data_IF_545313038896
#
_entry.id   IF_545313038896
#
_cell.length_a   1.000
_cell.length_b   1.000
_cell.length_c   1.000
_cell.angle_alpha   90.00
_cell.angle_beta   90.00
_cell.angle_gamma   90.00
#
_symmetry.space_group_name_H-M   'P 1'
#
loop_
_entity.id
_entity.type
_entity.pdbx_description
1 polymer ?
#
# COMPACT_ATOMS: atom_id res chain seq x y z
N UNK A 1 10.91 -36.87 -16.33
CA UNK A 1 9.77 -36.00 -15.55
C UNK A 1 9.37 -34.40 -16.05
N UNK A 2 8.54 -34.30 -16.15
CA UNK A 2 7.62 -33.03 -16.69
C UNK A 2 8.45 -31.69 -15.78
N UNK A 3 8.69 -31.02 -16.85
CA UNK A 3 9.39 -29.72 -16.38
C UNK A 3 8.09 -28.88 -15.79
N UNK A 4 6.81 -28.35 -16.46
CA UNK A 4 5.60 -28.03 -15.93
C UNK A 4 5.27 -28.11 -14.52
N UNK A 5 5.20 -29.53 -14.42
CA UNK A 5 5.25 -30.34 -13.02
C UNK A 5 5.66 -30.20 -11.76
N UNK A 6 7.19 -30.22 -12.54
CA UNK A 6 8.40 -29.59 -11.25
C UNK A 6 8.53 -28.15 -10.72
N UNK A 7 7.67 -27.83 -11.75
CA UNK A 7 8.45 -26.39 -11.38
C UNK A 7 6.68 -25.45 -10.94
N UNK A 8 5.55 -26.37 -10.96
CA UNK A 8 4.21 -26.09 -10.49
C UNK A 8 4.44 -26.83 -8.73
N UNK A 9 5.43 -27.69 -8.76
CA UNK A 9 6.00 -28.14 -7.21
C UNK A 9 6.41 -27.12 -6.39
N UNK A 10 7.48 -27.22 -7.39
CA UNK A 10 8.64 -26.25 -6.55
C UNK A 10 7.84 -24.61 -6.44
N UNK A 11 7.08 -24.22 -6.78
CA UNK A 11 6.15 -23.18 -6.63
C UNK A 11 5.52 -23.27 -4.96
N UNK A 12 4.62 -24.28 -5.16
CA UNK A 12 3.88 -25.24 -3.87
C UNK A 12 4.93 -25.31 -2.52
N UNK A 13 5.91 -26.23 -2.99
CA UNK A 13 6.49 -25.74 -1.93
C UNK A 13 7.71 -24.88 -1.30
N UNK A 14 7.65 -23.42 -2.38
CA UNK A 14 8.59 -22.63 -1.64
C UNK A 14 7.14 -21.82 -1.04
N UNK A 15 5.80 -22.03 -0.78
CA UNK A 15 4.65 -21.72 0.13
C UNK A 15 4.45 -22.30 0.80
N UNK A 16 3.99 -23.45 0.59
CA UNK A 16 3.18 -24.15 1.75
C UNK A 16 4.14 -24.67 3.24
N UNK A 17 4.02 -24.08 4.16
CA UNK A 17 4.87 -24.40 5.43
C UNK A 17 4.57 -26.01 5.92
N UNK A 18 3.50 -26.39 5.58
CA UNK A 18 3.20 -27.77 5.97
C UNK A 18 3.91 -28.37 5.66
N UNK A 19 4.17 -28.22 3.67
CA UNK A 19 4.95 -29.26 3.01
C UNK A 19 6.55 -28.89 3.23
N UNK A 20 6.49 -27.88 3.67
CA UNK A 20 8.25 -27.40 3.38
C UNK A 20 8.52 -28.33 5.33
N UNK A 21 7.81 -28.23 6.38
CA UNK A 21 8.08 -28.74 7.77
C UNK A 21 8.05 -30.57 7.41
N UNK A 22 7.09 -30.77 7.07
CA UNK A 22 7.20 -32.55 6.38
C UNK A 22 8.54 -32.59 6.12
N UNK A 23 8.78 -31.94 5.07
CA UNK A 23 9.83 -32.25 3.92
C UNK A 23 11.30 -32.30 4.90
N UNK A 24 11.35 -30.82 6.14
CA UNK A 24 12.61 -30.36 6.76
C UNK A 24 12.20 -31.46 7.94
N UNK A 25 11.43 -31.88 8.84
CA UNK A 25 11.40 -33.17 9.91
C UNK A 25 12.07 -34.24 9.50
N UNK A 26 11.16 -34.97 8.09
CA UNK A 26 12.09 -36.28 7.82
C UNK A 26 12.83 -36.56 7.94
N UNK A 27 14.33 -36.11 7.97
CA UNK A 27 15.43 -36.31 7.66
C UNK A 27 15.44 -37.42 7.27
N UNK A 28 14.97 -37.69 5.52
CA UNK A 28 15.67 -38.60 4.62
C UNK A 28 14.35 -40.05 5.01
N UNK A 29 13.97 -39.52 5.98
CA UNK A 29 12.56 -40.71 6.17
C UNK A 29 11.44 -40.41 4.66
N UNK A 30 11.01 -41.34 4.06
CA UNK A 30 10.66 -41.13 2.13
C UNK A 30 8.53 -41.38 3.05
N UNK A 31 8.59 -42.14 3.83
CA UNK A 31 7.13 -42.47 4.28
C UNK A 31 5.92 -41.83 4.16
N UNK A 32 6.13 -40.45 4.38
CA UNK A 32 5.17 -39.32 4.53
C UNK A 32 4.83 -38.72 3.08
N UNK A 33 5.77 -39.65 2.31
CA UNK A 33 5.11 -39.15 0.76
C UNK A 33 4.49 -40.21 0.22
N UNK A 34 4.24 -41.38 1.00
CA UNK A 34 2.73 -41.99 0.13
C UNK A 34 1.45 -41.16 0.08
N UNK A 35 1.44 -40.58 0.94
CA UNK A 35 -0.06 -38.95 0.89
C UNK A 35 -0.10 -38.80 -0.79
N UNK A 36 1.03 -38.30 -1.49
CA UNK A 36 0.89 -37.95 -2.78
C UNK A 36 0.90 -38.88 -3.64
N UNK A 37 0.69 -38.26 -4.90
CA UNK A 37 0.40 -38.94 -6.39
C UNK A 37 2.19 -39.33 -6.51
N UNK A 38 1.86 -40.35 -7.59
CA UNK A 38 2.87 -41.37 -7.95
C UNK A 38 4.19 -40.38 -8.34
N UNK A 39 3.66 -38.96 -9.75
CA UNK A 39 4.45 -38.02 -9.95
C UNK A 39 5.16 -36.96 -9.15
N UNK A 40 4.30 -36.91 -8.40
CA UNK A 40 4.54 -35.66 -7.08
C UNK A 40 5.63 -36.22 -6.31
N UNK A 41 5.85 -37.37 -6.14
CA UNK A 41 6.30 -38.59 -4.65
C UNK A 41 7.78 -38.47 -5.64
N UNK A 42 7.81 -38.75 -6.89
CA UNK A 42 9.22 -38.52 -7.57
C UNK A 42 10.20 -37.37 -7.54
N UNK A 43 9.25 -36.54 -7.73
CA UNK A 43 9.85 -35.39 -7.41
C UNK A 43 10.52 -34.91 -5.95
N UNK A 44 9.49 -35.22 -5.11
CA UNK A 44 9.33 -34.69 -3.16
C UNK A 44 10.70 -35.71 -3.29
N UNK A 45 11.01 -36.88 -3.60
CA UNK A 45 12.10 -37.59 -3.32
C UNK A 45 13.27 -37.37 -3.98
N UNK A 46 12.86 -36.87 -4.93
CA UNK A 46 14.44 -35.85 -5.25
C UNK A 46 14.75 -34.62 -4.64
N UNK A 47 13.77 -33.94 -4.47
CA UNK A 47 13.90 -32.97 -3.43
C UNK A 47 14.68 -33.22 -1.99
N UNK A 48 14.06 -34.28 -1.43
CA UNK A 48 14.12 -34.97 -0.01
C UNK A 48 16.07 -35.22 -0.05
N UNK A 49 16.31 -36.02 -0.83
CA UNK A 49 17.80 -36.33 -1.62
C UNK A 49 18.54 -35.56 -1.80
N UNK A 50 18.13 -33.95 -1.59
CA UNK A 50 18.87 -32.84 -1.73
C UNK A 50 18.62 -31.45 -0.75
N UNK A 51 18.33 -32.48 0.20
CA UNK A 51 17.79 -31.59 1.60
C UNK A 51 18.66 -30.02 1.88
N UNK A 52 19.56 -30.16 2.09
CA UNK A 52 20.46 -28.91 2.45
C UNK A 52 20.23 -28.15 1.42
N UNK A 53 20.61 -28.03 0.27
CA UNK A 53 20.31 -27.40 -1.04
C UNK A 53 18.73 -26.57 -1.17
N UNK A 54 17.92 -27.97 -0.65
CA UNK A 54 16.06 -27.23 -1.16
C UNK A 54 16.20 -26.29 0.43
N UNK A 55 16.69 -26.93 1.79
CA UNK A 55 16.00 -26.22 2.47
C UNK A 55 16.79 -24.53 2.50
N UNK A 56 18.05 -24.55 1.85
CA UNK A 56 18.24 -23.17 1.94
C UNK A 56 17.78 -22.32 0.26
N UNK A 57 17.03 -22.89 0.07
CA UNK A 57 16.70 -21.87 -0.87
C UNK A 57 15.39 -21.41 -0.65
N UNK A 58 14.75 -22.36 -0.01
CA UNK A 58 13.12 -22.24 0.35
C UNK A 58 13.25 -21.14 1.68
N UNK A 59 14.50 -21.50 2.52
CA UNK A 59 14.76 -20.32 3.85
C UNK A 59 14.86 -18.79 3.01
N UNK A 60 15.67 -18.76 1.68
CA UNK A 60 16.17 -17.69 1.26
C UNK A 60 15.20 -16.96 0.41
N UNK A 61 14.41 -17.92 0.16
CA UNK A 61 13.21 -16.93 -0.61
C UNK A 61 12.15 -16.35 0.40
N UNK A 62 11.80 -17.42 1.60
CA UNK A 62 11.00 -16.69 2.61
C UNK A 62 11.44 -15.49 3.19
N UNK A 63 12.87 -15.38 3.55
CA UNK A 63 13.59 -14.37 4.20
C UNK A 63 13.26 -13.36 3.34
N UNK A 64 13.13 -13.50 1.96
CA UNK A 64 13.19 -12.17 0.92
C UNK A 64 11.78 -11.97 0.50
N UNK A 65 10.55 -12.57 1.04
CA UNK A 65 9.16 -12.58 0.81
C UNK A 65 9.28 -11.71 2.21
N UNK A 66 9.45 -11.93 3.50
CA UNK A 66 9.09 -11.69 4.39
C UNK A 66 9.68 -9.89 5.17
N UNK A 67 11.01 -9.83 4.00
CA UNK A 67 11.84 -8.19 4.09
C UNK A 67 11.06 -7.40 3.31
N UNK A 68 10.80 -8.09 1.94
CA UNK A 68 9.56 -7.64 1.42
C UNK A 68 8.72 -6.65 1.54
N UNK A 69 7.83 -6.89 2.81
CA UNK A 69 6.88 -5.95 3.67
C UNK A 69 7.13 -4.85 4.04
N UNK A 70 9.04 -4.83 4.91
CA UNK A 70 9.31 -3.76 5.53
C UNK A 70 9.47 -2.64 4.23
N UNK A 71 10.56 -3.22 3.19
CA UNK A 71 10.97 -2.92 1.89
C UNK A 71 9.47 -2.32 0.99
N UNK A 72 8.59 -2.50 1.01
CA UNK A 72 7.24 -2.14 0.25
C UNK A 72 6.93 -0.57 1.16
N UNK A 73 6.44 -0.64 2.78
CA UNK A 73 6.34 0.43 3.54
C UNK A 73 7.40 1.42 3.36
N UNK A 74 8.49 1.06 3.34
CA UNK A 74 9.95 2.05 3.52
C UNK A 74 9.68 3.04 1.83
N UNK A 75 9.25 1.91 1.21
CA UNK A 75 9.24 2.95 -0.69
C UNK A 75 7.58 3.71 -0.75
N UNK A 76 6.81 2.77 0.02
CA UNK A 76 5.47 3.52 -0.12
C UNK A 76 4.46 4.52 0.60
N UNK A 77 5.11 4.26 2.12
CA UNK A 77 4.34 4.30 3.27
C UNK A 77 5.17 4.85 4.28
N UNK A 78 6.65 5.26 3.99
CA UNK A 78 8.02 5.43 5.16
C UNK A 78 7.11 5.85 6.44
N UNK A 79 6.30 7.03 6.33
CA UNK A 79 6.30 7.62 7.93
C UNK A 79 5.26 6.58 8.86
N UNK A 80 4.25 5.42 8.12
CA UNK A 80 3.38 4.52 8.60
C UNK A 80 4.93 3.54 9.10
N UNK A 81 5.55 3.29 8.15
CA UNK A 81 7.03 2.39 9.10
C UNK A 81 7.90 3.02 9.94
N UNK A 82 7.92 4.13 9.88
CA UNK A 82 8.58 4.72 10.98
C UNK A 82 7.58 5.12 12.64
N UNK A 83 6.15 5.28 12.14
CA UNK A 83 5.49 5.05 13.45
C UNK A 83 4.96 3.83 14.15
N UNK A 84 5.09 2.72 13.11
CA UNK A 84 4.77 1.24 13.33
C UNK A 84 6.42 0.89 14.71
N UNK A 85 7.64 1.49 14.00
CA UNK A 85 8.98 1.09 14.63
C UNK A 85 8.23 1.64 16.12
N UNK A 86 8.22 3.31 16.14
CA UNK A 86 8.55 3.75 17.35
C UNK A 86 7.48 3.38 18.35
N UNK A 87 6.35 2.65 17.98
CA UNK A 87 5.36 2.10 18.91
C UNK A 87 5.76 0.62 19.48
N UNK A 88 6.94 0.69 18.79
CA UNK A 88 7.01 -1.31 18.95
C UNK A 88 6.99 -2.22 18.77
N UNK A 89 6.14 -2.22 17.31
CA UNK A 89 5.65 -3.19 16.68
C UNK A 89 6.25 -4.23 16.16
N UNK A 90 6.48 -5.68 16.37
CA UNK A 90 6.84 -6.35 15.58
C UNK A 90 6.48 -6.47 14.57
N UNK A 91 7.32 -5.84 13.47
CA UNK A 91 7.10 -6.06 11.91
C UNK A 91 7.95 -7.52 11.69
N UNK A 92 8.41 -8.35 11.84
CA UNK A 92 9.27 -9.63 11.18
C UNK A 92 7.96 -10.75 11.61
N UNK A 93 6.93 -10.44 12.93
CA UNK A 93 5.63 -11.27 12.98
C UNK A 93 4.61 -10.83 11.79
N UNK A 94 4.42 -9.69 12.16
CA UNK A 94 3.17 -9.26 11.28
C UNK A 94 3.42 -9.34 9.70
N UNK A 95 5.06 -9.60 9.45
CA UNK A 95 5.12 -9.38 7.72
C UNK A 95 4.94 -11.24 7.91
N UNK A 96 5.41 -11.85 8.99
CA UNK A 96 4.75 -13.47 8.39
C UNK A 96 3.29 -13.89 8.37
N UNK A 97 3.25 -12.85 9.68
CA UNK A 97 0.64 -13.42 9.52
C UNK A 97 0.07 -12.98 8.07
N UNK A 98 0.82 -11.83 7.68
CA UNK A 98 0.41 -10.99 6.53
C UNK A 98 0.74 -12.14 5.22
N UNK A 99 2.06 -12.72 5.18
CA UNK A 99 2.30 -13.26 4.16
C UNK A 99 1.31 -14.39 4.05
N UNK A 100 0.81 -15.17 5.29
CA UNK A 100 -0.02 -16.48 5.50
C UNK A 100 -1.42 -16.25 5.27
N UNK A 101 -1.82 -15.15 5.52
CA UNK A 101 -3.34 -14.59 4.91
C UNK A 101 -3.11 -14.45 3.61
N UNK A 102 -2.18 -14.09 2.78
CA UNK A 102 -1.96 -14.28 1.49
C UNK A 102 -1.36 -15.04 0.50
N UNK A 103 -1.22 -16.47 1.04
CA UNK A 103 -0.94 -17.90 0.66
C UNK A 103 0.79 -17.53 -0.25
N UNK A 104 1.62 -16.60 0.59
CA UNK A 104 2.79 -16.59 0.29
C UNK A 104 2.90 -15.73 -0.95
N UNK A 105 2.17 -15.15 -1.18
CA UNK A 105 1.95 -14.42 -2.61
C UNK A 105 3.10 -13.54 -2.42
N UNK A 106 3.73 -13.69 -4.01
CA UNK A 106 5.18 -12.81 -4.38
C UNK A 106 4.67 -11.40 -5.66
N UNK A 107 4.72 -10.61 -4.70
CA UNK A 107 3.96 -9.48 -5.94
C UNK A 107 4.93 -8.90 -6.82
N UNK A 108 6.20 -9.32 -7.13
CA UNK A 108 7.04 -8.92 -7.80
C UNK A 108 7.62 -7.86 -7.90
N UNK A 109 7.61 -7.24 -9.47
CA UNK A 109 8.24 -5.58 -9.29
C UNK A 109 6.89 -4.72 -9.10
N UNK A 110 5.80 -5.61 -8.61
CA UNK A 110 4.24 -3.92 -8.11
C UNK A 110 4.40 -3.69 -6.81
N UNK A 111 5.66 -2.89 -6.53
CA UNK A 111 6.10 -2.64 -4.77
C UNK A 111 4.97 -1.41 -4.85
N UNK A 112 4.16 -0.80 -5.17
CA UNK A 112 3.27 -0.14 -5.05
C UNK A 112 2.02 -0.73 -4.47
N UNK A 113 1.43 -1.26 -5.33
CA UNK A 113 0.52 -3.24 -5.39
C UNK A 113 0.54 -3.54 -3.69
N UNK A 114 1.99 -4.14 -3.39
CA UNK A 114 2.23 -4.54 -2.30
C UNK A 114 2.09 -3.65 -1.26
N UNK A 115 2.67 -2.36 -1.42
CA UNK A 115 2.58 -1.51 0.02
C UNK A 115 1.04 -1.00 0.18
N UNK A 116 0.16 -1.16 -0.51
CA UNK A 116 -1.52 -0.61 -0.72
C UNK A 116 -1.91 -1.78 0.51
N UNK A 117 -1.69 -3.40 -0.02
CA UNK A 117 -2.06 -4.64 0.61
C UNK A 117 -1.69 -4.94 1.97
N UNK A 118 -0.67 -4.19 2.09
CA UNK A 118 0.29 -4.05 3.42
C UNK A 118 -0.69 -3.06 4.21
N UNK A 119 -0.85 -1.87 3.49
CA UNK A 119 -1.22 -0.75 4.52
C UNK A 119 -2.89 -1.06 4.91
N UNK A 120 -3.33 -2.25 3.76
CA UNK A 120 -4.81 -2.73 4.46
C UNK A 120 -5.07 -3.62 5.25
N UNK A 121 -4.30 -4.58 5.40
CA UNK A 121 -3.98 -5.52 6.32
C UNK A 121 -3.69 -4.78 7.57
N UNK A 122 -2.53 -4.22 7.79
CA UNK A 122 -2.42 -3.38 8.59
C UNK A 122 -3.62 -2.19 9.63
N UNK A 123 -4.35 -2.00 8.55
CA UNK A 123 -5.96 -1.03 8.79
C UNK A 123 -6.90 -2.47 9.78
N UNK A 124 -6.69 -3.54 9.34
CA UNK A 124 -7.62 -4.24 10.19
C UNK A 124 -6.66 -5.16 11.79
N UNK A 125 -5.50 -4.48 11.98
CA UNK A 125 -4.63 -5.29 12.68
C UNK A 125 -5.73 -4.59 13.97
N UNK A 126 -5.52 -5.10 15.45
CA UNK A 126 -5.77 -5.28 16.36
C UNK A 126 -4.88 -4.24 16.98
N UNK A 127 -3.53 -4.49 17.17
CA UNK A 127 -1.99 -4.12 18.11
C UNK A 127 -2.33 -2.25 17.28
N UNK A 128 -3.11 -2.32 16.14
CA UNK A 128 -3.46 -0.43 15.96
C UNK A 128 -4.89 -0.25 16.55
N UNK A 129 -5.63 -0.51 17.38
CA UNK A 129 -6.85 0.16 17.77
C UNK A 129 -6.03 0.83 19.06
N UNK A 130 -5.32 0.80 20.10
CA UNK A 130 -5.27 1.84 20.65
C UNK A 130 -4.41 3.13 19.84
N UNK A 131 -4.14 3.25 18.99
CA UNK A 131 -3.32 4.38 17.89
C UNK A 131 -4.28 4.86 16.64
N UNK A 132 -5.52 5.34 16.93
CA UNK A 132 -6.03 5.69 15.44
C UNK A 132 -5.49 6.91 14.84
N UNK A 133 -4.42 7.24 15.02
CA UNK A 133 -3.68 8.65 14.85
C UNK A 133 -2.98 7.70 13.71
N UNK A 134 -2.23 6.80 14.15
CA UNK A 134 -1.64 5.80 13.27
C UNK A 134 -2.34 5.22 11.75
N UNK A 135 -3.87 4.72 12.31
CA UNK A 135 -4.21 4.62 11.05
C UNK A 135 -5.42 5.65 10.55
N UNK A 136 -4.66 6.69 10.72
CA UNK A 136 -4.93 7.84 10.25
C UNK A 136 -4.21 8.23 9.34
N UNK A 137 -2.82 8.22 9.67
CA UNK A 137 -2.19 8.01 8.67
C UNK A 137 -1.48 7.47 7.94
N UNK A 138 -2.03 5.97 8.02
CA UNK A 138 -2.04 4.97 7.00
C UNK A 138 -2.94 5.84 5.80
N UNK A 139 -4.10 5.42 6.39
CA UNK A 139 -4.90 6.13 5.43
C UNK A 139 -4.40 7.48 4.38
N UNK A 140 -3.76 8.24 5.06
CA UNK A 140 -3.01 9.36 4.56
C UNK A 140 -1.83 8.64 3.08
N UNK A 141 -1.17 8.17 3.86
CA UNK A 141 0.03 7.29 3.22
C UNK A 141 -0.79 6.05 1.71
N UNK A 142 -1.79 5.12 1.81
CA UNK A 142 -2.72 4.71 1.25
C UNK A 142 -2.94 5.64 0.07
N UNK A 143 -3.74 7.05 0.02
CA UNK A 143 -3.35 8.13 -0.94
C UNK A 143 -2.23 8.34 -1.51
N UNK A 144 -0.98 8.70 -1.30
CA UNK A 144 -0.09 8.30 -1.93
C UNK A 144 0.48 7.16 -2.63
N UNK A 145 0.14 5.86 -2.24
CA UNK A 145 0.21 4.88 -3.16
C UNK A 145 -0.96 4.81 -4.69
N UNK A 146 -1.82 5.59 -4.04
CA UNK A 146 -2.97 5.22 -5.20
C UNK A 146 -2.84 6.37 -6.05
N UNK A 147 -1.98 7.51 -5.63
CA UNK A 147 -1.74 8.74 -6.54
C UNK A 147 -0.34 7.84 -7.40
N UNK A 148 0.64 6.83 -7.30
CA UNK A 148 0.79 6.83 -8.17
C UNK A 148 0.80 5.51 -9.16
N UNK A 149 0.14 4.91 -8.31
CA UNK A 149 -0.57 3.62 -9.58
C UNK A 149 -1.89 4.56 -9.92
N UNK A 150 -2.20 5.19 -10.16
CA UNK A 150 -3.29 5.99 -10.45
C UNK A 150 -2.60 7.09 -11.91
N UNK A 151 -1.33 7.24 -12.02
CA UNK A 151 -0.59 7.80 -12.71
C UNK A 151 -0.86 6.98 -14.35
N UNK A 152 -1.00 5.63 -14.37
CA UNK A 152 -1.11 5.16 -15.63
C UNK A 152 -2.72 5.40 -16.27
N UNK A 153 -3.61 5.62 -15.18
CA UNK A 153 -5.10 5.89 -15.90
C UNK A 153 -5.52 7.88 -16.23
N UNK A 154 -4.64 8.12 -16.88
CA UNK A 154 -4.75 9.26 -17.60
C UNK A 154 -6.20 9.47 -17.91
N UNK A 155 -7.32 10.21 -17.39
CA UNK A 155 -8.43 10.44 -18.08
C UNK A 155 -8.00 11.41 -18.86
N UNK A 156 -9.23 11.30 -20.10
CA UNK A 156 -9.15 12.37 -21.22
C UNK A 156 -9.62 13.28 -20.85
N UNK A 157 -9.24 14.87 -20.90
CA UNK A 157 -9.95 16.00 -20.70
C UNK A 157 -11.56 16.12 -21.69
N UNK A 158 -12.00 16.33 -20.46
CA UNK A 158 -13.10 16.85 -21.06
C UNK A 158 -13.52 18.88 -21.60
N UNK A 159 -13.75 18.49 -22.99
CA UNK A 159 -13.61 20.36 -23.21
C UNK A 159 -15.04 20.95 -22.15
N UNK A 160 -14.36 22.58 -21.83
CA UNK A 160 -15.18 23.66 -20.97
C UNK A 160 -15.66 23.03 -19.94
N UNK A 161 -15.03 21.90 -19.32
CA UNK A 161 -15.07 21.25 -17.83
C UNK A 161 -13.61 21.53 -17.15
N UNK A 162 -14.15 21.34 -15.85
CA UNK A 162 -13.30 21.13 -14.81
C UNK A 162 -13.22 20.34 -14.55
N UNK A 163 -11.93 19.85 -14.36
CA UNK A 163 -11.98 18.16 -13.35
C UNK A 163 -10.55 17.79 -12.80
N UNK A 164 -10.87 16.67 -11.94
CA UNK A 164 -9.39 16.24 -11.43
C UNK A 164 -8.62 15.60 -12.05
N UNK A 165 -7.29 15.42 -11.63
CA UNK A 165 -5.92 15.15 -12.35
C UNK A 165 -5.31 13.61 -11.39
N UNK A 166 -4.94 12.90 -12.15
CA UNK A 166 -4.27 11.80 -11.82
C UNK A 166 -3.27 12.14 -10.87
N UNK A 167 -2.64 13.21 -10.50
CA UNK A 167 -1.61 14.01 -10.18
C UNK A 167 -1.92 14.55 -8.60
N UNK A 168 -3.28 14.32 -8.22
CA UNK A 168 -3.59 14.65 -6.83
C UNK A 168 -4.54 13.66 -6.31
N UNK A 169 -4.45 13.57 -5.19
CA UNK A 169 -6.00 12.92 -4.20
C UNK A 169 -5.70 13.46 -2.70
N UNK A 170 -7.11 13.14 -2.34
CA UNK A 170 -7.47 14.33 -1.16
C UNK A 170 -7.67 13.13 0.48
N UNK A 171 -7.09 13.38 0.95
CA UNK A 171 -7.07 12.30 2.52
C UNK A 171 -7.83 13.78 3.56
N UNK A 172 -9.07 12.64 4.30
CA UNK A 172 -9.60 13.43 5.09
C UNK A 172 -9.03 12.99 6.45
N UNK A 173 -8.16 13.84 7.48
CA UNK A 173 -7.60 13.22 8.12
C UNK A 173 -8.43 13.98 9.52
N UNK A 174 -8.62 12.62 10.61
CA UNK A 174 -9.55 13.18 12.10
C UNK A 174 -8.40 13.81 12.99
N UNK A 175 -7.37 13.96 12.71
CA UNK A 175 -6.14 14.09 13.94
C UNK A 175 -5.02 15.52 13.34
N UNK A 176 -4.50 16.27 13.89
CA UNK A 176 -3.90 17.06 13.66
C UNK A 176 -2.20 16.61 12.73
N UNK A 177 -2.27 15.41 11.99
CA UNK A 177 -1.36 14.83 10.80
C UNK A 177 -0.33 15.99 10.75
N UNK A 178 -0.89 17.07 10.18
CA UNK A 178 0.45 18.31 9.63
C UNK A 178 1.38 18.42 10.83
N UNK A 179 1.37 17.68 11.99
CA UNK A 179 2.54 18.36 13.20
C UNK A 179 3.57 17.27 12.84
N UNK A 180 2.87 15.92 12.47
CA UNK A 180 3.92 14.96 12.19
C UNK A 180 4.83 14.81 11.00
N UNK A 181 4.12 15.57 9.74
CA UNK A 181 4.22 16.19 8.33
C UNK A 181 5.33 17.05 8.68
N UNK A 182 5.45 18.13 9.91
CA UNK A 182 6.10 18.79 9.67
C UNK A 182 7.51 18.32 10.97
N UNK A 183 7.22 18.13 11.66
CA UNK A 183 8.48 17.27 12.82
C UNK A 183 8.28 15.53 12.62
N UNK A 184 9.11 15.02 11.48
CA UNK A 184 8.96 13.82 11.75
C UNK A 184 9.57 12.49 12.54
N UNK A 185 10.25 13.57 13.67
CA UNK A 185 10.93 12.97 14.70
C UNK A 185 9.74 12.45 16.33
N UNK A 186 8.38 13.21 15.86
CA UNK A 186 7.72 12.97 17.10
C UNK A 186 6.30 12.06 16.41
N UNK A 187 6.52 10.81 15.20
CA UNK A 187 5.42 10.06 14.34
C UNK A 187 5.44 9.15 15.53
N UNK A 188 4.16 8.52 16.15
CA UNK A 188 4.39 7.65 16.27
C UNK A 188 4.56 7.86 18.26
N UNK A 189 5.44 8.93 18.53
CA UNK A 189 5.78 9.53 20.15
C UNK A 189 4.61 9.73 20.53
N UNK A 190 3.56 9.40 20.71
CA UNK A 190 2.57 10.23 21.53
C UNK A 190 1.51 10.42 20.52
N UNK A 191 0.04 10.86 21.31
CA UNK A 191 -0.92 11.35 20.71
C UNK A 191 -1.11 12.06 20.20
N UNK A 192 -1.65 12.69 18.90
CA UNK A 192 -1.93 13.64 18.15
C UNK A 192 -3.19 14.19 18.40
N UNK A 193 -3.69 15.68 18.85
CA UNK A 193 -4.79 16.13 19.05
C UNK A 193 -6.20 16.05 17.73
N UNK A 194 -7.31 15.45 18.22
CA UNK A 194 -7.91 15.47 17.21
C UNK A 194 -8.24 16.99 16.41
N UNK A 195 -7.84 16.73 15.01
CA UNK A 195 -8.68 17.69 14.85
C UNK A 195 -9.19 17.54 13.02
N UNK A 196 -9.82 18.47 12.78
CA UNK A 196 -10.23 17.95 11.09
C UNK A 196 -9.35 18.46 10.40
N UNK A 197 -8.38 18.01 9.48
CA UNK A 197 -7.82 18.07 8.42
C UNK A 197 -7.91 17.95 7.21
N UNK A 198 -7.72 18.46 6.05
CA UNK A 198 -8.11 18.52 4.63
C UNK A 198 -6.18 18.29 4.23
N UNK A 199 -5.72 17.18 4.13
CA UNK A 199 -4.49 17.17 3.35
C UNK A 199 -4.67 16.73 1.54
N UNK A 200 -4.24 17.60 0.87
CA UNK A 200 -3.80 17.50 -0.54
C UNK A 200 -2.39 16.28 -0.68
N UNK A 201 -2.70 15.80 -1.18
CA UNK A 201 -1.57 14.89 -2.01
C UNK A 201 -1.40 15.42 -2.99
N UNK A 202 -0.41 15.67 -3.87
CA UNK A 202 -0.07 16.54 -5.27
C UNK A 202 1.33 16.02 -5.77
N UNK A 203 1.42 15.55 -7.10
CA UNK A 203 2.95 15.99 -7.60
C UNK A 203 2.72 16.76 -8.35
N UNK A 204 4.39 17.71 -7.80
CA UNK A 204 4.58 18.82 -8.45
C UNK A 204 4.95 18.99 -10.25
N UNK A 205 5.32 17.62 -10.08
CA UNK A 205 5.52 17.58 -12.04
C UNK A 205 5.90 16.10 -11.85
N UNK A 206 6.34 15.55 -12.98
CA UNK A 206 6.51 14.27 -13.40
C UNK A 206 7.76 13.63 -12.33
N UNK A 207 8.68 14.49 -12.64
CA UNK A 207 10.05 14.28 -11.69
C UNK A 207 9.73 14.35 -10.54
N UNK A 208 9.15 14.78 -9.56
CA UNK A 208 9.30 15.48 -8.60
C UNK A 208 8.99 14.16 -7.68
N UNK A 209 8.98 14.60 -6.33
CA UNK A 209 8.27 13.41 -5.19
C UNK A 209 7.10 14.16 -5.25
N UNK A 210 6.14 13.55 -4.49
CA UNK A 210 4.70 13.95 -4.42
C UNK A 210 5.23 14.83 -2.57
N UNK A 211 3.78 16.03 -2.74
CA UNK A 211 3.92 16.88 -1.48
C UNK A 211 2.73 17.29 -0.44
N UNK A 212 2.59 16.97 0.53
CA UNK A 212 1.46 17.39 0.95
C UNK A 212 1.49 18.77 1.58
N UNK A 213 0.14 19.25 1.43
CA UNK A 213 -0.35 20.80 1.61
C UNK A 213 -1.43 20.85 2.69
N UNK A 214 -1.63 21.77 3.42
CA UNK A 214 -3.19 21.85 3.69
C UNK A 214 -3.90 22.72 3.06
N UNK A 215 -5.46 22.30 2.84
CA UNK A 215 -6.09 22.55 2.02
C UNK A 215 -7.48 23.45 3.14
N UNK A 216 -8.48 24.31 2.97
CA UNK A 216 -9.22 25.01 3.21
C UNK A 216 -10.60 23.70 3.00
N UNK A 217 -11.78 23.59 4.01
CA UNK A 217 -12.49 22.96 3.90
C UNK A 217 -13.14 23.27 2.10
N UNK A 218 -13.54 24.57 2.47
CA UNK A 218 -14.05 25.10 0.56
C UNK A 218 -13.07 24.34 -0.64
N UNK A 219 -11.93 24.69 -0.04
CA UNK A 219 -11.14 23.68 -1.54
C UNK A 219 -11.25 22.19 -1.40
N UNK A 220 -11.41 21.26 -0.27
CA UNK A 220 -11.63 19.91 -0.19
C UNK A 220 -12.56 19.71 -0.80
N UNK A 221 -14.44 20.68 -0.43
CA UNK A 221 -15.04 20.12 -1.18
C UNK A 221 -15.51 20.83 -2.29
N UNK A 222 -14.65 21.47 -2.88
CA UNK A 222 -14.95 21.98 -4.98
C UNK A 222 -13.97 20.45 -5.26
N UNK A 223 -12.48 20.11 -5.07
CA UNK A 223 -12.04 19.14 -5.40
C UNK A 223 -12.72 17.74 -5.22
N UNK A 224 -13.64 17.61 -4.27
CA UNK A 224 -14.54 16.61 -4.16
C UNK A 224 -15.66 16.38 -5.19
N UNK A 225 -16.16 17.47 -5.19
CA UNK A 225 -17.56 17.73 -6.10
C UNK A 225 -16.88 17.50 -7.91
N UNK A 226 -15.29 17.37 -8.01
CA UNK A 226 -14.98 17.27 -9.44
C UNK A 226 -14.48 15.63 -9.44
N UNK A 227 -15.24 14.75 -8.52
CA UNK A 227 -15.65 12.93 -9.07
C UNK A 227 -15.70 12.94 -10.14
N UNK A 228 -16.28 13.63 -10.84
CA UNK A 228 -16.81 13.54 -12.22
C UNK A 228 -16.51 14.89 -12.87
N UNK A 229 -16.38 15.34 -14.41
CA UNK A 229 -16.12 16.69 -14.83
C UNK A 229 -17.29 17.48 -15.29
N UNK A 230 -16.80 18.78 -14.47
CA UNK A 230 -18.70 19.82 -14.07
C UNK A 230 -18.24 21.39 -14.81
N UNK A 231 -19.05 21.35 -15.16
CA UNK A 231 -19.33 23.39 -15.94
C UNK A 231 -18.92 23.99 -14.12
N UNK A 232 -18.84 25.46 -14.55
CA UNK A 232 -18.62 26.26 -13.29
C UNK A 232 -20.21 26.81 -12.75
N UNK A 233 -20.92 26.35 -13.84
CA UNK A 233 -22.47 26.54 -13.24
C UNK A 233 -22.88 25.51 -12.09
N UNK A 234 -22.69 24.62 -12.22
CA UNK A 234 -22.92 23.00 -11.44
C UNK A 234 -22.38 22.88 -10.47
N UNK A 235 -20.91 23.24 -10.43
CA UNK A 235 -19.78 23.63 -8.94
C UNK A 235 -20.98 24.94 -7.95
N UNK A 236 -21.64 26.01 -8.75
CA UNK A 236 -21.66 27.02 -8.14
C UNK A 236 -23.40 27.01 -7.31
N UNK A 237 -24.30 25.66 -7.97
CA UNK A 237 -25.33 25.56 -7.52
C UNK A 237 -25.85 25.35 -5.85
N UNK A 238 -24.58 24.96 -4.91
CA UNK A 238 -24.37 24.06 -4.17
C UNK A 238 -24.37 24.99 -2.63
N UNK A 239 -24.01 26.32 -2.92
CA UNK A 239 -23.62 26.97 -1.92
C UNK A 239 -23.69 28.73 -2.12
N UNK A 240 -23.90 30.09 -1.54
CA UNK A 240 -24.16 31.12 -1.96
C UNK A 240 -22.92 31.87 -2.55
N UNK A 241 -22.73 32.41 -3.97
CA UNK A 241 -21.39 33.06 -4.20
C UNK A 241 -20.80 34.00 -3.28
N UNK A 242 -20.12 33.31 -3.00
CA UNK A 242 -18.93 34.40 -2.93
C UNK A 242 -17.81 34.71 -4.05
N UNK A 243 -17.19 35.44 -4.46
CA UNK A 243 -15.79 35.06 -5.63
C UNK A 243 -14.80 34.86 -5.50
N UNK A 244 -14.90 33.66 -4.52
CA UNK A 244 -13.81 33.00 -3.76
C UNK A 244 -13.49 31.76 -4.39
N UNK A 245 -14.80 30.89 -4.94
CA UNK A 245 -14.25 29.56 -5.75
C UNK A 245 -13.79 29.80 -6.76
N UNK A 246 -13.78 30.63 -7.50
CA UNK A 246 -12.43 30.69 -8.97
C UNK A 246 -11.22 30.48 -8.42
N UNK A 247 -10.87 31.63 -7.13
CA UNK A 247 -9.96 31.72 -6.71
C UNK A 247 -9.29 30.41 -5.83
N UNK A 248 -9.80 29.77 -5.42
CA UNK A 248 -9.89 28.31 -4.85
C UNK A 248 -9.52 27.19 -6.10
N UNK A 249 -10.50 27.45 -6.98
CA UNK A 249 -10.30 26.56 -8.27
C UNK A 249 -9.00 26.88 -8.83
N UNK A 250 -8.34 28.20 -8.63
CA UNK A 250 -6.96 28.61 -9.59
C UNK A 250 -5.98 28.03 -8.63
N UNK A 251 -6.01 27.79 -7.20
CA UNK A 251 -4.93 27.40 -6.42
C UNK A 251 -5.15 25.71 -6.61
N UNK A 252 -5.79 25.21 -6.39
CA UNK A 252 -6.13 23.71 -6.82
C UNK A 252 -5.23 23.39 -7.56
N UNK A 253 -5.59 24.08 -9.58
CA UNK A 253 -4.72 24.24 -10.80
C UNK A 253 -3.58 24.39 -10.52
N UNK A 254 -2.97 25.47 -9.89
CA UNK A 254 -1.73 25.23 -9.22
C UNK A 254 -0.81 23.86 -8.85
N UNK A 255 -1.85 23.09 -8.25
CA UNK A 255 -0.80 22.26 -7.56
C UNK A 255 -1.41 20.94 -8.21
N UNK A 256 -1.33 21.15 -9.32
CA UNK A 256 -2.13 20.10 -10.24
C UNK A 256 -2.75 19.57 -10.00
N UNK A 257 -3.84 19.58 -9.36
CA UNK A 257 -4.88 18.82 -8.39
C UNK A 257 -6.69 18.85 -9.32
N UNK A 258 -6.69 19.66 -9.88
CA UNK A 258 -7.50 19.94 -11.20
C UNK A 258 -7.02 20.30 -12.30
N UNK A 259 -7.74 19.99 -13.74
CA UNK A 259 -7.68 21.05 -15.39
C UNK A 259 -8.99 22.06 -14.89
N UNK A 260 -8.28 23.26 -15.42
CA UNK A 260 -9.31 24.08 -16.10
C UNK A 260 -9.70 23.50 -17.19
N UNK A 261 -10.97 24.13 -17.65
CA UNK A 261 -11.43 24.53 -18.66
C UNK A 261 -10.53 25.18 -20.11
N UNK A 262 -10.31 25.01 -20.58
CA UNK A 262 -9.42 24.84 -21.75
C UNK A 262 -10.80 26.30 -22.95
#
# INVERSE_FOLDING_TARGET
MDAEQVWKLWRRLLRDETLQQQLFQAQGATQWLQHFPEDERTILQAYAGQFDRVKWFVENYQFRLVNSFTNALETGAPLTLRALINIGLDLPTLSRTFLREHDWFDFGPRVYGYCDAVLEFLLERQELADHPEIRDLIGLERECVHLYTGLMDVAVPVPGRYQRTAQARLHHSRFALSHWLRDKTQLGRGPLEPACQHILVYLPNPEARHKFTLISPQAARLYADLEQPRLLEDLASHVPHNGDDLAVLGKLHQLNAIRMPA
#
